data_IF_822007478549
#
_entry.id   IF_822007478549
#
_cell.length_a   1.000
_cell.length_b   1.000
_cell.length_c   1.000
_cell.angle_alpha   90.00
_cell.angle_beta   90.00
_cell.angle_gamma   90.00
#
_symmetry.space_group_name_H-M   'P 1'
#
loop_
_entity.id
_entity.type
_entity.pdbx_description
1 polymer ?
#
# COMPACT_ATOMS: atom_id res chain seq x y z
N UNK A 1 -15.97 -15.22 0.82
CA UNK A 1 -14.90 -14.34 1.59
C UNK A 1 -14.06 -14.07 0.61
N UNK A 2 -14.48 -13.12 0.49
CA UNK A 2 -13.39 -12.25 -0.85
C UNK A 2 -12.00 -11.26 0.09
N UNK A 3 -11.66 -10.74 -0.50
CA UNK A 3 -9.95 -10.00 0.01
C UNK A 3 -10.33 -8.61 -0.46
N UNK A 4 -10.73 -7.48 0.19
CA UNK A 4 -10.58 -6.07 -0.12
C UNK A 4 -8.47 -5.59 -0.23
N UNK A 5 -8.59 -5.44 -1.60
CA UNK A 5 -7.32 -4.97 -1.29
C UNK A 5 -7.09 -3.05 -1.47
N UNK A 6 -6.83 -2.46 -0.66
CA UNK A 6 -6.33 -1.01 -0.55
C UNK A 6 -5.01 -0.56 -0.12
N UNK A 7 -4.71 0.04 -1.39
CA UNK A 7 -3.65 0.64 -1.24
C UNK A 7 -3.46 2.07 -1.64
N UNK A 8 -4.49 2.26 -0.41
CA UNK A 8 -4.65 4.22 -0.50
C UNK A 8 -4.01 4.52 1.28
N UNK A 9 -3.19 5.18 1.09
CA UNK A 9 -2.57 6.20 2.36
C UNK A 9 -3.05 7.22 2.79
N UNK A 10 -3.52 8.25 1.94
CA UNK A 10 -4.76 8.74 2.27
C UNK A 10 -5.93 8.84 2.93
N UNK A 11 -6.92 7.65 2.63
CA UNK A 11 -7.92 7.17 3.53
C UNK A 11 -7.46 7.09 4.50
N UNK A 12 -6.58 5.98 4.81
CA UNK A 12 -6.23 5.38 6.24
C UNK A 12 -5.82 6.94 6.96
N UNK A 13 -5.13 7.80 6.59
CA UNK A 13 -4.74 9.13 6.91
C UNK A 13 -5.68 10.27 7.73
N UNK A 14 -7.52 10.31 6.64
CA UNK A 14 -8.71 10.40 7.03
C UNK A 14 -8.81 10.16 8.04
N UNK A 15 -9.46 8.68 7.29
CA UNK A 15 -10.04 7.82 8.92
C UNK A 15 -9.58 7.89 10.33
N UNK A 16 -8.20 8.86 10.16
CA UNK A 16 -7.41 9.13 11.65
C UNK A 16 -6.90 7.77 12.45
N UNK A 17 -6.88 8.71 13.41
CA UNK A 17 -5.87 7.58 14.76
C UNK A 17 -7.22 7.20 15.69
N UNK A 18 -7.02 5.77 16.58
CA UNK A 18 -7.80 5.14 17.39
C UNK A 18 -7.54 6.13 18.47
N UNK A 19 -8.93 6.50 19.17
CA UNK A 19 -9.98 6.09 18.81
C UNK A 19 -10.62 7.10 17.44
N UNK A 20 -11.37 6.33 16.41
CA UNK A 20 -11.85 7.34 15.88
C UNK A 20 -13.50 6.22 15.56
N UNK A 21 -14.59 7.26 15.02
CA UNK A 21 -15.94 6.74 14.65
C UNK A 21 -15.61 5.96 13.31
N UNK A 22 -15.11 6.65 12.66
CA UNK A 22 -14.76 6.30 10.86
C UNK A 22 -14.29 4.79 10.65
N UNK A 23 -13.00 4.81 11.97
CA UNK A 23 -12.29 3.24 11.94
C UNK A 23 -13.54 2.27 12.43
N UNK A 24 -14.48 2.85 13.31
CA UNK A 24 -15.04 2.03 13.96
C UNK A 24 -16.34 1.28 12.75
N UNK A 25 -16.73 2.85 11.88
CA UNK A 25 -17.72 2.12 10.72
C UNK A 25 -17.15 1.39 9.97
N UNK A 26 -15.48 1.80 9.36
CA UNK A 26 -14.97 0.69 8.54
C UNK A 26 -14.72 -0.61 8.84
N UNK A 27 -14.79 -0.97 10.08
CA UNK A 27 -14.59 -2.19 11.05
C UNK A 27 -15.62 -2.53 10.91
N UNK A 28 -16.73 -2.31 11.12
CA UNK A 28 -18.48 -2.93 11.53
C UNK A 28 -18.45 -3.73 10.19
N UNK A 29 -18.15 -2.50 9.11
CA UNK A 29 -18.86 -2.85 7.67
C UNK A 29 -17.48 -3.97 7.36
N UNK A 30 -16.44 -3.83 7.46
CA UNK A 30 -15.38 -5.51 7.01
C UNK A 30 -15.85 -6.32 8.21
N UNK A 31 -16.75 -6.73 9.34
CA UNK A 31 -17.14 -7.68 9.77
C UNK A 31 -18.45 -7.83 9.10
N UNK A 32 -19.33 -7.00 8.80
CA UNK A 32 -20.66 -7.47 8.24
C UNK A 32 -20.68 -7.96 6.81
N UNK A 33 -19.67 -7.57 6.34
CA UNK A 33 -19.44 -8.61 4.78
C UNK A 33 -18.29 -9.67 5.54
N UNK A 34 -18.19 -10.16 6.04
CA UNK A 34 -17.18 -11.22 6.33
C UNK A 34 -15.94 -11.05 5.61
N UNK A 35 -15.23 -9.99 5.27
CA UNK A 35 -14.13 -9.86 4.52
C UNK A 35 -12.59 -9.30 5.81
N UNK A 36 -11.73 -9.30 5.22
CA UNK A 36 -10.36 -8.61 5.58
C UNK A 36 -10.04 -7.55 4.45
N UNK A 37 -9.18 -6.34 5.20
CA UNK A 37 -8.34 -5.55 3.89
C UNK A 37 -7.26 -5.74 4.33
N UNK A 38 -6.73 -5.81 2.96
CA UNK A 38 -5.04 -6.44 2.99
C UNK A 38 -4.49 -5.16 2.58
N UNK A 39 -3.65 -4.44 3.37
CA UNK A 39 -2.83 -3.28 2.77
C UNK A 39 -1.35 -3.38 2.30
N UNK A 40 -0.82 -2.89 1.47
CA UNK A 40 0.73 -3.22 0.56
C UNK A 40 1.12 -2.80 2.15
N UNK A 41 2.23 -3.45 1.93
CA UNK A 41 3.31 -3.09 3.33
C UNK A 41 4.12 -1.42 3.03
N UNK A 42 4.21 -0.80 2.01
CA UNK A 42 4.30 0.60 1.72
C UNK A 42 3.69 1.33 2.22
N UNK A 43 1.88 1.10 2.23
CA UNK A 43 1.35 1.93 2.63
C UNK A 43 1.16 1.49 4.42
N UNK A 44 1.77 0.30 5.03
CA UNK A 44 1.85 0.60 6.47
C UNK A 44 3.02 1.29 6.78
N UNK A 45 3.84 0.96 6.22
CA UNK A 45 5.21 2.03 6.07
C UNK A 45 5.09 3.27 5.99
N UNK A 46 4.38 4.29 5.57
CA UNK A 46 3.94 5.32 4.90
C UNK A 46 3.38 6.14 6.54
N UNK A 47 2.19 5.14 7.50
CA UNK A 47 1.49 5.61 7.86
C UNK A 47 2.36 5.34 9.52
N UNK A 48 3.08 4.64 9.59
CA UNK A 48 4.17 4.40 10.64
C UNK A 48 4.60 5.87 10.94
N UNK A 49 5.06 6.36 12.34
CA UNK A 49 5.25 7.15 13.06
C UNK A 49 6.92 6.90 12.69
N UNK A 50 7.94 7.41 12.31
CA UNK A 50 9.25 7.12 11.68
C UNK A 50 9.81 7.59 13.00
N UNK A 51 9.46 8.11 14.04
CA UNK A 51 10.19 8.70 15.26
C UNK A 51 10.42 7.45 16.60
N UNK A 52 10.25 6.15 16.24
CA UNK A 52 10.36 5.37 16.95
C UNK A 52 11.29 4.20 16.07
N UNK A 53 12.52 4.11 16.15
CA UNK A 53 13.70 3.63 15.73
C UNK A 53 13.69 2.20 15.81
N UNK A 54 12.92 1.60 17.16
CA UNK A 54 13.00 0.12 17.55
C UNK A 54 11.81 -0.41 17.07
N UNK A 55 10.50 0.20 17.02
CA UNK A 55 9.41 -0.44 16.53
C UNK A 55 8.37 0.22 16.06
N UNK A 56 8.64 0.76 14.54
CA UNK A 56 7.92 1.65 13.98
C UNK A 56 6.52 1.60 14.08
N UNK A 57 5.90 2.14 15.36
CA UNK A 57 4.40 1.95 15.78
C UNK A 57 3.46 2.75 14.49
N UNK A 58 2.41 1.91 14.00
CA UNK A 58 0.94 2.83 12.78
C UNK A 58 0.42 2.64 13.60
N UNK A 59 -0.38 3.70 14.02
CA UNK A 59 -1.12 4.30 14.95
C UNK A 59 -2.89 4.54 14.03
N UNK A 60 -2.56 3.88 12.96
CA UNK A 60 -3.64 4.07 11.70
C UNK A 60 -4.42 2.76 12.15
N UNK A 61 -3.18 1.58 11.80
CA UNK A 61 -3.24 0.48 10.98
C UNK A 61 -3.11 -0.80 12.49
N UNK A 62 -2.11 -0.70 13.49
CA UNK A 62 -1.67 -1.72 14.01
C UNK A 62 -3.13 -2.09 15.08
N UNK A 63 -3.87 -1.01 15.76
CA UNK A 63 -5.02 -1.86 16.69
C UNK A 63 -6.12 -2.68 15.55
N UNK A 64 -5.93 -2.24 14.27
CA UNK A 64 -7.08 -2.92 13.28
C UNK A 64 -5.87 -4.66 12.81
N UNK A 65 -4.73 -4.47 12.72
CA UNK A 65 -4.06 -5.62 12.82
C UNK A 65 -4.05 -6.96 13.93
N UNK A 66 -3.89 -5.90 15.14
CA UNK A 66 -4.57 -7.03 16.45
C UNK A 66 -5.95 -7.22 16.75
N UNK A 67 -7.21 -6.82 15.90
CA UNK A 67 -7.89 -7.11 16.38
C UNK A 67 -8.54 -8.08 14.79
N UNK A 68 -7.13 -8.31 13.81
CA UNK A 68 -7.27 -9.72 12.96
C UNK A 68 -8.41 -8.85 12.22
N UNK A 69 -8.95 -7.68 11.49
CA UNK A 69 -10.00 -7.32 10.76
C UNK A 69 -9.32 -6.52 9.62
N UNK A 70 -7.37 -5.97 9.73
CA UNK A 70 -6.88 -5.59 8.99
C UNK A 70 -5.47 -6.68 8.50
N UNK A 71 -4.73 -6.74 7.51
CA UNK A 71 -3.08 -7.27 7.42
C UNK A 71 -2.86 -6.87 6.82
N UNK A 72 -1.44 -7.22 6.63
CA UNK A 72 -0.29 -6.29 5.91
C UNK A 72 0.00 -7.57 4.77
N UNK A 73 -0.20 -7.10 3.56
CA UNK A 73 -0.41 -7.99 2.12
C UNK A 73 1.33 -8.52 2.94
N UNK A 74 1.41 -9.95 1.95
CA UNK A 74 2.94 -10.20 1.60
C UNK A 74 3.24 -9.61 0.33
N UNK A 75 4.66 -8.99 0.22
CA UNK A 75 5.51 -8.71 -0.66
C UNK A 75 5.54 -9.55 -2.06
N UNK A 76 4.92 -8.63 -3.17
CA UNK A 76 4.56 -9.53 -4.45
C UNK A 76 6.19 -10.30 -4.60
N UNK A 77 5.83 -11.48 -5.26
CA UNK A 77 7.04 -12.45 -5.19
C UNK A 77 8.08 -12.32 -6.52
N UNK A 78 8.99 -12.59 -6.55
CA UNK A 78 10.57 -12.61 -7.28
C UNK A 78 11.22 -11.39 -6.85
N UNK A 79 12.09 -11.18 -7.43
CA UNK A 79 13.54 -10.23 -6.60
C UNK A 79 13.26 -9.24 -7.69
N UNK A 80 13.21 -7.67 -7.07
CA UNK A 80 13.17 -5.65 -7.34
C UNK A 80 14.61 -5.69 -8.25
N UNK A 81 15.20 -6.39 -8.08
CA UNK A 81 16.87 -5.73 -8.72
C UNK A 81 16.87 -6.49 -10.05
N UNK A 82 16.07 -7.71 -10.76
CA UNK A 82 16.16 -8.66 -11.49
C UNK A 82 15.61 -7.45 -12.52
N UNK A 83 15.59 -7.32 -13.76
CA UNK A 83 15.61 -7.32 -15.32
C UNK A 83 13.78 -7.48 -15.26
N UNK A 84 13.39 -6.56 -16.67
CA UNK A 84 11.94 -7.49 -16.91
C UNK A 84 12.58 -8.87 -17.68
N UNK A 85 11.91 -9.91 -17.01
CA UNK A 85 11.75 -11.06 -18.11
C UNK A 85 10.54 -11.81 -18.65
N UNK A 86 10.72 -12.02 -19.80
CA UNK A 86 9.63 -12.59 -20.53
C UNK A 86 8.90 -13.87 -20.38
N UNK A 87 9.83 -15.27 -19.63
CA UNK A 87 9.64 -15.48 -19.07
C UNK A 87 8.90 -15.76 -17.66
N UNK A 88 9.28 -14.70 -16.84
CA UNK A 88 8.19 -14.67 -15.74
C UNK A 88 7.02 -14.63 -15.54
N UNK A 89 6.22 -15.20 -14.24
CA UNK A 89 5.38 -15.49 -14.16
C UNK A 89 4.51 -14.01 -14.34
N UNK A 90 2.66 -14.49 -14.44
CA UNK A 90 2.29 -12.85 -14.54
C UNK A 90 1.93 -11.86 -13.98
N UNK A 91 2.30 -12.11 -12.42
CA UNK A 91 2.27 -11.55 -11.56
C UNK A 91 3.97 -10.49 -11.31
N UNK A 92 5.10 -11.02 -11.77
CA UNK A 92 6.55 -10.74 -11.95
C UNK A 92 6.28 -9.93 -12.98
N UNK A 93 5.72 -9.92 -14.35
CA UNK A 93 5.62 -9.31 -15.25
C UNK A 93 4.84 -8.06 -14.99
N UNK A 94 3.84 -7.99 -14.35
CA UNK A 94 3.11 -6.92 -14.08
C UNK A 94 4.04 -5.93 -13.19
N UNK A 95 4.58 -6.49 -11.84
CA UNK A 95 5.55 -5.96 -10.99
C UNK A 95 6.54 -5.14 -11.54
N UNK A 96 7.41 -5.86 -13.18
CA UNK A 96 8.69 -5.09 -13.32
C UNK A 96 8.06 -4.01 -14.34
N UNK A 97 6.55 -4.26 -15.07
CA UNK A 97 6.22 -2.99 -15.82
C UNK A 97 6.12 -1.81 -14.85
N UNK A 98 5.67 -2.47 -13.71
CA UNK A 98 5.10 -1.29 -12.89
C UNK A 98 6.02 -0.40 -12.34
N UNK A 99 7.32 -1.18 -11.67
CA UNK A 99 8.63 -0.51 -11.45
C UNK A 99 9.26 0.50 -12.29
N UNK A 100 9.32 -0.30 -13.74
CA UNK A 100 10.32 0.14 -14.81
C UNK A 100 9.51 1.51 -15.18
N UNK A 101 8.01 1.93 -14.91
CA UNK A 101 7.24 3.13 -15.26
C UNK A 101 7.48 4.04 -13.82
N UNK A 102 7.94 3.80 -12.45
CA UNK A 102 7.90 4.54 -11.69
C UNK A 102 9.49 4.85 -11.54
N UNK A 103 10.55 4.19 -11.95
CA UNK A 103 11.59 4.86 -12.39
C UNK A 103 11.72 5.98 -13.08
N UNK A 104 11.05 5.62 -14.57
CA UNK A 104 10.85 6.90 -15.37
C UNK A 104 10.46 7.83 -14.75
N UNK A 105 9.13 7.95 -14.32
CA UNK A 105 8.89 9.11 -13.84
C UNK A 105 9.77 9.44 -12.94
N UNK A 106 10.34 9.21 -12.06
CA UNK A 106 11.69 9.97 -10.98
C UNK A 106 12.74 9.83 -11.56
N UNK A 107 13.32 9.86 -12.52
CA UNK A 107 13.79 10.22 -13.41
C UNK A 107 13.53 11.83 -14.27
N UNK A 108 12.36 11.61 -14.30
CA UNK A 108 11.82 12.76 -15.03
C UNK A 108 11.47 14.21 -14.38
N UNK A 109 10.77 13.63 -13.08
CA UNK A 109 10.79 14.65 -12.22
C UNK A 109 12.11 15.16 -10.96
N UNK A 110 13.06 13.93 -11.50
CA UNK A 110 14.64 14.73 -11.21
C UNK A 110 15.20 16.15 -11.94
N UNK A 111 14.36 15.61 -12.97
CA UNK A 111 15.17 16.43 -14.45
C UNK A 111 14.22 18.02 -14.40
N UNK A 112 13.13 17.94 -13.81
CA UNK A 112 12.08 19.00 -14.33
C UNK A 112 12.17 19.79 -13.02
N UNK A 113 12.56 19.70 -11.83
CA UNK A 113 12.19 20.28 -10.99
C UNK A 113 13.30 20.57 -9.63
N UNK A 114 14.09 21.75 -9.77
CA UNK A 114 14.55 21.93 -8.44
C UNK A 114 14.00 22.74 -7.55
N UNK A 115 13.24 22.24 -6.87
CA UNK A 115 12.02 22.20 -5.43
C UNK A 115 10.42 21.55 -5.99
N UNK A 116 10.16 20.20 -5.82
CA UNK A 116 9.12 20.10 -4.82
C UNK A 116 9.40 18.59 -4.61
N UNK A 117 9.21 18.53 -3.11
CA UNK A 117 9.32 17.20 -2.45
C UNK A 117 8.20 16.43 -2.73
N UNK A 118 8.30 15.20 -2.88
CA UNK A 118 7.56 13.87 -2.65
C UNK A 118 5.88 13.88 -2.40
N UNK A 119 5.48 14.03 -3.72
CA UNK A 119 3.86 13.35 -4.55
C UNK A 119 3.92 12.79 -5.51
N UNK A 120 4.71 12.69 -6.18
CA UNK A 120 4.30 11.47 -7.22
C UNK A 120 4.79 10.21 -7.61
N UNK A 121 5.72 9.77 -6.70
CA UNK A 121 5.94 8.35 -6.39
C UNK A 121 4.90 8.09 -5.94
N UNK A 122 4.27 8.06 -5.11
CA UNK A 122 2.93 7.37 -4.47
C UNK A 122 1.56 7.33 -4.70
N UNK A 123 1.09 7.53 -5.93
CA UNK A 123 0.05 8.25 -6.63
C UNK A 123 -0.43 6.36 -7.58
N UNK A 124 1.11 5.57 -7.69
CA UNK A 124 0.54 4.60 -8.47
C UNK A 124 0.86 3.10 -7.82
N UNK A 125 0.92 3.13 -6.48
CA UNK A 125 0.93 1.92 -5.69
C UNK A 125 -0.37 1.94 -5.64
N UNK A 126 -1.32 2.50 -5.44
CA UNK A 126 -2.64 2.64 -5.40
C UNK A 126 -3.51 1.74 -6.83
N UNK A 127 -2.88 1.73 -7.69
CA UNK A 127 -4.21 1.34 -8.94
C UNK A 127 -3.51 0.12 -9.30
N UNK A 128 -2.84 -0.72 -9.11
CA UNK A 128 -2.12 -2.38 -9.21
C UNK A 128 -3.12 -3.29 -9.13
N UNK A 129 -4.01 -3.17 -7.44
CA UNK A 129 -4.27 -4.55 -7.24
C UNK A 129 -5.73 -4.34 -7.51
N UNK A 130 -6.19 -3.18 -8.65
CA UNK A 130 -7.98 -2.97 -8.88
C UNK A 130 -7.97 -4.02 -10.10
N UNK A 131 -6.77 -4.81 -10.80
CA UNK A 131 -6.76 -6.00 -11.74
C UNK A 131 -7.14 -7.18 -11.69
N UNK A 132 -7.07 -7.87 -10.51
CA UNK A 132 -7.25 -9.05 -9.93
C UNK A 132 -8.60 -9.02 -9.58
N UNK A 133 -9.98 -8.82 -9.93
CA UNK A 133 -10.84 -9.21 -9.68
C UNK A 133 -11.67 -9.12 -11.18
N UNK A 134 -11.20 -9.91 -12.19
CA UNK A 134 -12.27 -10.67 -13.25
C UNK A 134 -11.85 -11.98 -13.01
#
# INVERSE_FOLDING_TARGET
MYTANIADTVMFRNLGKQPSSHLQSLKSAVEEAGTEIWVPAAVYHELADARSADSPTNPCLDTAIEEGWLRVAPPLPGDRTEGFDNSAGPVEKARFVADGFLNQQSNIQRRTTGRMRHWSRWQFDYSMRMLESV
#
